data_IF_341763823021
#
_entry.id   IF_341763823021
#
_cell.length_a   1.000
_cell.length_b   1.000
_cell.length_c   1.000
_cell.angle_alpha   90.00
_cell.angle_beta   90.00
_cell.angle_gamma   90.00
#
_symmetry.space_group_name_H-M   'P 1'
#
loop_
_entity.id
_entity.type
_entity.pdbx_description
1 polymer ?
#
# COMPACT_ATOMS: atom_id res chain seq x y z
N UNK A 1 -30.74 19.66 38.08
CA UNK A 1 -29.51 18.62 37.91
C UNK A 1 -30.43 17.18 37.41
N UNK A 2 -31.76 16.83 37.27
CA UNK A 2 -31.52 15.17 37.30
C UNK A 2 -32.16 15.50 35.77
N UNK A 3 -32.22 16.07 34.90
CA UNK A 3 -32.25 16.25 33.43
C UNK A 3 -31.06 15.79 32.93
N UNK A 4 -30.04 16.12 33.35
CA UNK A 4 -28.50 15.86 33.26
C UNK A 4 -27.88 14.21 33.22
N UNK A 5 -28.56 13.87 34.57
CA UNK A 5 -28.44 12.60 35.23
C UNK A 5 -29.28 11.44 34.09
N UNK A 6 -30.60 11.74 33.92
CA UNK A 6 -31.11 10.91 33.03
C UNK A 6 -30.38 11.25 31.57
N UNK A 7 -29.92 11.88 31.01
CA UNK A 7 -29.42 11.75 29.70
C UNK A 7 -27.83 10.61 29.88
N UNK A 8 -27.43 11.61 31.08
CA UNK A 8 -26.05 10.32 31.08
C UNK A 8 -26.27 8.75 31.21
N UNK A 9 -27.80 8.35 31.99
CA UNK A 9 -27.86 6.86 32.41
C UNK A 9 -28.58 6.92 31.05
N UNK A 10 -29.21 7.23 30.03
CA UNK A 10 -29.86 7.12 29.01
C UNK A 10 -28.59 6.20 28.16
N UNK A 11 -27.31 7.52 27.69
CA UNK A 11 -26.46 7.47 26.36
C UNK A 11 -25.68 6.19 27.44
N UNK A 12 -25.09 6.38 28.57
CA UNK A 12 -24.70 4.95 29.45
C UNK A 12 -25.25 3.56 29.00
N UNK A 13 -26.54 3.35 29.16
CA UNK A 13 -27.26 1.71 29.22
C UNK A 13 -27.17 2.02 27.34
N UNK A 14 -27.31 2.85 26.27
CA UNK A 14 -27.51 2.50 25.03
C UNK A 14 -26.07 2.21 24.68
N UNK A 15 -24.73 2.80 25.47
CA UNK A 15 -23.27 2.40 24.96
C UNK A 15 -23.25 0.76 25.86
N UNK A 16 -23.75 0.43 26.57
CA UNK A 16 -23.75 -1.20 27.46
C UNK A 16 -24.06 -1.91 26.07
N UNK A 17 -25.59 -1.58 26.06
CA UNK A 17 -26.45 -2.48 25.24
C UNK A 17 -25.88 -2.47 23.42
N UNK A 18 -25.40 -1.69 23.07
CA UNK A 18 -24.65 -2.26 21.83
C UNK A 18 -23.46 -2.38 21.72
N UNK A 19 -22.60 -2.30 23.06
CA UNK A 19 -21.39 -3.32 23.24
C UNK A 19 -21.62 -4.26 23.52
N UNK A 20 -22.37 -5.05 24.50
CA UNK A 20 -22.79 -6.10 24.19
C UNK A 20 -23.39 -6.73 23.47
N UNK A 21 -23.79 -6.25 22.51
CA UNK A 21 -24.81 -6.93 21.21
C UNK A 21 -23.51 -6.85 19.87
N UNK A 22 -22.76 -6.32 20.07
CA UNK A 22 -21.40 -6.25 18.95
C UNK A 22 -20.68 -7.03 19.61
N UNK A 23 -20.46 -7.05 20.96
CA UNK A 23 -18.88 -8.16 22.04
C UNK A 23 -20.09 -9.47 21.16
N UNK A 24 -21.34 -10.02 21.19
CA UNK A 24 -21.53 -11.25 20.81
C UNK A 24 -21.36 -11.20 19.34
N UNK A 25 -21.88 -10.44 18.60
CA UNK A 25 -21.80 -10.55 17.29
C UNK A 25 -20.37 -10.79 16.63
N UNK A 26 -19.23 -10.33 17.29
CA UNK A 26 -18.06 -10.40 16.94
C UNK A 26 -17.61 -11.81 17.35
N UNK A 27 -18.42 -12.70 18.74
CA UNK A 27 -18.32 -13.66 18.89
C UNK A 27 -18.53 -14.84 18.04
N UNK A 28 -20.24 -14.27 17.84
CA UNK A 28 -20.90 -15.43 17.28
C UNK A 28 -20.68 -15.89 15.46
N UNK A 29 -20.25 -14.63 14.98
CA UNK A 29 -20.12 -14.09 13.68
C UNK A 29 -18.34 -13.93 13.55
N UNK A 30 -17.77 -14.71 14.31
CA UNK A 30 -16.18 -14.98 14.15
C UNK A 30 -16.08 -15.61 12.35
N UNK A 31 -15.17 -15.14 11.49
CA UNK A 31 -14.70 -15.44 10.37
C UNK A 31 -14.15 -16.47 10.46
N UNK A 32 -13.88 -17.64 10.69
CA UNK A 32 -12.60 -18.77 11.05
C UNK A 32 -12.20 -18.52 9.56
N UNK A 33 -10.72 -17.48 9.57
CA UNK A 33 -9.83 -17.65 8.22
C UNK A 33 -9.06 -18.64 8.33
N UNK A 34 -9.14 -19.03 6.84
CA UNK A 34 -8.14 -20.56 6.57
C UNK A 34 -6.62 -20.18 7.20
N UNK A 35 -6.25 -21.25 7.81
CA UNK A 35 -4.66 -20.72 8.61
C UNK A 35 -3.88 -20.93 7.19
N UNK A 36 -4.27 -21.50 6.23
CA UNK A 36 -3.13 -21.89 5.30
C UNK A 36 -3.48 -20.34 4.37
N UNK A 37 -4.39 -19.45 4.38
CA UNK A 37 -3.85 -17.81 3.84
C UNK A 37 -3.31 -17.08 5.05
N UNK A 38 -3.67 -17.67 6.09
CA UNK A 38 -2.86 -16.65 7.29
C UNK A 38 -1.26 -16.63 6.57
N UNK A 39 -0.51 -18.09 6.72
CA UNK A 39 0.49 -18.34 6.20
C UNK A 39 0.71 -17.98 5.14
N UNK A 40 0.18 -17.88 3.94
CA UNK A 40 0.71 -17.40 2.72
C UNK A 40 0.52 -15.89 2.61
N UNK A 41 -0.20 -15.13 3.65
CA UNK A 41 -0.36 -13.70 3.89
C UNK A 41 0.59 -13.11 4.51
N UNK A 42 1.45 -14.37 5.71
CA UNK A 42 2.49 -13.70 6.68
C UNK A 42 4.26 -13.84 5.73
N UNK A 43 3.65 -14.74 4.82
CA UNK A 43 5.15 -14.69 3.34
C UNK A 43 4.81 -13.40 3.00
N UNK A 44 4.09 -12.96 2.14
CA UNK A 44 4.08 -11.66 1.75
C UNK A 44 4.30 -10.39 2.13
N UNK A 45 4.60 -9.25 1.10
CA UNK A 45 5.37 -8.32 1.64
C UNK A 45 5.42 -7.13 2.30
N UNK A 46 3.67 -7.28 2.02
CA UNK A 46 2.73 -6.86 3.02
C UNK A 46 2.50 -4.75 2.24
N UNK A 47 3.01 -4.72 1.08
CA UNK A 47 3.26 -3.55 0.76
C UNK A 47 1.94 -3.16 0.24
N UNK A 48 1.02 -4.05 -0.02
CA UNK A 48 -0.34 -3.39 -0.61
C UNK A 48 -0.53 -2.38 -1.78
N UNK A 49 0.50 -2.91 -2.42
CA UNK A 49 0.80 -2.43 -3.94
C UNK A 49 -0.72 -2.31 -5.28
N UNK A 50 -1.09 -3.74 -4.98
CA UNK A 50 -1.51 -3.85 -6.35
C UNK A 50 -1.06 -4.06 -7.43
N UNK A 51 0.23 -4.21 -7.69
CA UNK A 51 1.01 -4.71 -8.91
C UNK A 51 0.33 -6.64 -9.41
N UNK A 52 -0.12 -7.18 -8.42
CA UNK A 52 -0.31 -8.20 -9.17
C UNK A 52 -1.32 -8.59 -9.08
N UNK A 53 -2.32 -7.62 -9.61
CA UNK A 53 -3.74 -7.52 -10.13
C UNK A 53 -4.97 -7.69 -9.00
N UNK A 54 -4.40 -7.98 -7.58
CA UNK A 54 -5.36 -8.09 -6.40
C UNK A 54 -5.42 -7.26 -5.98
N UNK A 55 -6.35 -6.34 -5.24
CA UNK A 55 -6.31 -5.26 -4.08
C UNK A 55 -5.71 -5.33 -2.94
N UNK A 56 -4.76 -6.10 -2.83
CA UNK A 56 -3.46 -6.13 -1.63
C UNK A 56 -3.21 -7.05 -1.45
N UNK A 57 -2.28 -7.74 -0.57
CA UNK A 57 -1.51 -9.04 -0.34
C UNK A 57 -2.57 -10.00 -0.25
N UNK A 58 -3.70 -9.78 0.77
CA UNK A 58 -4.51 -10.77 1.66
C UNK A 58 -5.28 -11.26 0.42
N UNK A 59 -6.02 -10.44 -0.62
CA UNK A 59 -6.42 -10.91 -1.38
C UNK A 59 -6.14 -12.05 -2.16
N UNK A 60 -4.93 -11.80 -2.72
CA UNK A 60 -3.96 -12.59 -3.25
C UNK A 60 -3.72 -13.37 -2.32
N UNK A 61 -3.32 -13.18 -1.19
CA UNK A 61 -3.27 -15.22 -0.36
C UNK A 61 -4.10 -15.47 -0.40
N UNK A 62 -5.57 -15.32 -0.52
CA UNK A 62 -6.72 -15.68 -0.52
C UNK A 62 -6.78 -16.93 -2.17
N UNK A 63 -6.38 -16.01 -3.07
CA UNK A 63 -6.99 -16.20 -4.39
C UNK A 63 -5.37 -17.74 -4.98
N UNK A 64 -4.13 -17.57 -4.26
CA UNK A 64 -2.92 -18.72 -4.30
C UNK A 64 -3.76 -20.09 -3.37
N UNK A 65 -4.28 -19.99 -2.70
CA UNK A 65 -4.60 -20.82 -1.97
C UNK A 65 -5.64 -21.64 -2.09
N UNK A 66 -6.70 -20.95 -3.28
CA UNK A 66 -7.51 -21.52 -3.87
C UNK A 66 -7.34 -21.95 -5.32
N UNK A 67 -5.87 -22.25 -5.61
CA UNK A 67 -5.26 -22.04 -6.78
C UNK A 67 -5.99 -21.14 -8.09
N UNK A 68 -6.67 -19.95 -7.51
CA UNK A 68 -6.61 -19.31 -8.53
C UNK A 68 -6.12 -18.09 -9.26
N UNK A 69 -4.75 -18.11 -8.55
CA UNK A 69 -3.15 -17.51 -8.66
C UNK A 69 -2.55 -18.34 -9.00
N UNK A 70 -1.22 -18.08 -9.65
CA UNK A 70 0.14 -18.51 -9.14
C UNK A 70 0.70 -17.64 -8.31
N UNK A 71 1.78 -18.32 -7.77
CA UNK A 71 2.65 -17.65 -6.84
C UNK A 71 3.81 -16.90 -6.98
N UNK A 72 3.57 -16.61 -8.38
CA UNK A 72 5.37 -15.41 -9.07
C UNK A 72 4.64 -14.69 -9.42
N UNK A 73 3.27 -13.66 -8.45
CA UNK A 73 3.23 -12.41 -9.35
C UNK A 73 3.00 -11.63 -8.53
N UNK A 74 3.88 -11.41 -7.78
CA UNK A 74 4.45 -10.66 -6.67
C UNK A 74 5.57 -9.92 -6.89
N UNK A 75 5.78 -8.67 -7.49
CA UNK A 75 7.15 -8.44 -7.79
C UNK A 75 7.86 -7.95 -6.32
N UNK A 76 7.31 -7.07 -5.21
CA UNK A 76 8.27 -6.50 -4.23
C UNK A 76 8.45 -7.66 -3.43
N UNK A 77 7.93 -8.71 -3.71
CA UNK A 77 8.03 -10.29 -2.88
C UNK A 77 9.49 -10.68 -3.34
N UNK A 78 9.80 -10.36 -5.18
CA UNK A 78 11.19 -10.86 -5.52
C UNK A 78 10.93 -12.49 -5.53
N UNK A 79 12.34 -12.75 -5.84
CA UNK A 79 12.22 -14.71 -6.24
C UNK A 79 12.33 -15.37 -4.40
N UNK A 80 13.04 -14.73 -3.75
CA UNK A 80 12.90 -15.33 -2.01
C UNK A 80 11.09 -15.80 -2.02
N UNK A 81 10.18 -14.82 -2.03
CA UNK A 81 9.11 -14.89 -1.60
C UNK A 81 8.62 -16.17 -2.45
N UNK A 82 9.00 -16.09 -3.93
CA UNK A 82 8.43 -17.10 -4.92
C UNK A 82 9.27 -18.57 -3.96
N UNK A 83 10.16 -18.63 -3.73
CA UNK A 83 10.58 -20.05 -3.05
C UNK A 83 10.01 -20.53 -1.69
N UNK A 84 9.64 -19.12 -1.00
CA UNK A 84 9.42 -19.95 0.37
C UNK A 84 7.98 -19.88 -0.04
N UNK A 85 7.14 -19.65 -1.12
CA UNK A 85 5.37 -20.01 -1.24
C UNK A 85 5.36 -21.58 -1.61
N UNK A 86 6.60 -21.52 -2.71
CA UNK A 86 6.96 -23.24 -3.73
C UNK A 86 6.82 -24.00 -2.56
N UNK A 87 7.90 -24.03 -1.19
CA UNK A 87 8.04 -24.66 0.00
C UNK A 87 7.07 -24.89 0.41
N UNK A 88 6.50 -24.10 1.09
CA UNK A 88 4.98 -23.92 1.81
C UNK A 88 3.93 -25.01 1.29
N UNK A 89 3.70 -24.83 -0.10
CA UNK A 89 2.98 -24.97 -1.12
C UNK A 89 2.43 -26.86 -1.77
N UNK A 90 4.14 -27.24 -1.87
CA UNK A 90 4.93 -28.41 -2.06
C UNK A 90 4.66 -28.07 -4.08
N UNK A 91 4.92 -26.69 -4.59
CA UNK A 91 4.94 -26.15 -5.77
C UNK A 91 6.26 -26.21 -6.11
N UNK A 92 6.05 -26.04 -7.81
CA UNK A 92 7.34 -26.35 -8.18
C UNK A 92 7.52 -24.39 -8.43
N UNK A 93 9.03 -24.08 -8.63
CA UNK A 93 9.87 -22.98 -8.67
C UNK A 93 9.53 -22.43 -10.03
N UNK A 94 8.58 -21.18 -10.04
CA UNK A 94 8.32 -20.23 -11.43
C UNK A 94 9.18 -19.09 -11.39
N UNK A 95 9.91 -18.74 -12.05
CA UNK A 95 10.26 -17.54 -12.08
C UNK A 95 9.29 -16.07 -12.51
N UNK A 96 9.35 -15.00 -11.77
CA UNK A 96 8.65 -13.81 -11.53
C UNK A 96 7.93 -13.60 -12.92
N UNK A 97 6.83 -13.41 -13.05
CA UNK A 97 6.10 -12.81 -14.26
C UNK A 97 6.18 -11.84 -14.59
N UNK A 98 7.07 -11.71 -15.84
CA UNK A 98 6.68 -10.41 -16.48
C UNK A 98 5.70 -9.67 -16.72
N UNK A 99 4.62 -10.25 -17.04
CA UNK A 99 3.31 -9.27 -17.04
C UNK A 99 3.06 -8.40 -15.77
N UNK A 100 3.22 -8.75 -14.75
CA UNK A 100 3.00 -7.97 -13.55
C UNK A 100 4.24 -7.11 -13.06
N UNK A 101 5.34 -7.12 -13.64
CA UNK A 101 6.53 -6.23 -13.38
C UNK A 101 7.82 -7.45 -13.20
N UNK A 102 8.50 -6.41 -12.85
CA UNK A 102 10.27 -7.00 -12.40
C UNK A 102 10.59 -6.13 -11.38
N UNK A 103 11.35 -7.36 -10.13
CA UNK A 103 11.51 -6.78 -8.86
C UNK A 103 12.60 -5.64 -9.37
N UNK A 104 12.59 -4.55 -8.32
CA UNK A 104 12.83 -3.38 -8.59
C UNK A 104 13.59 -2.75 -7.02
N UNK A 105 14.51 -2.09 -6.76
CA UNK A 105 14.94 -1.55 -5.86
C UNK A 105 14.32 0.04 -5.43
N UNK A 106 13.95 -0.17 -4.22
CA UNK A 106 12.77 0.67 -3.48
C UNK A 106 12.84 2.10 -4.25
N UNK A 107 11.78 2.35 -4.69
CA UNK A 107 11.45 3.68 -5.18
C UNK A 107 10.24 4.34 -4.54
N UNK A 108 10.16 5.73 -4.77
CA UNK A 108 9.04 6.55 -4.54
C UNK A 108 8.52 7.23 -5.47
N UNK A 109 7.47 7.67 -5.83
CA UNK A 109 7.25 8.70 -7.20
C UNK A 109 7.04 10.09 -6.58
N UNK A 110 7.45 11.07 -7.56
CA UNK A 110 7.53 12.12 -7.14
C UNK A 110 6.69 13.07 -8.32
N UNK A 111 6.43 13.47 -7.80
CA UNK A 111 5.27 14.70 -8.48
C UNK A 111 5.69 16.16 -9.10
N UNK A 112 5.99 16.50 -10.19
CA UNK A 112 6.18 18.04 -10.32
C UNK A 112 4.99 18.67 -10.75
N UNK A 113 4.93 19.33 -9.41
CA UNK A 113 3.92 20.10 -8.98
C UNK A 113 3.52 21.79 -10.05
N UNK A 114 4.38 21.94 -10.90
CA UNK A 114 4.63 22.98 -11.35
C UNK A 114 3.38 22.42 -12.98
N UNK A 115 3.67 21.42 -13.37
CA UNK A 115 3.70 20.52 -14.30
C UNK A 115 1.81 19.93 -14.31
N UNK A 116 1.92 19.97 -12.98
CA UNK A 116 0.41 19.22 -12.69
C UNK A 116 -0.39 20.30 -12.76
N UNK A 117 -1.78 19.33 -13.63
CA UNK A 117 -3.06 19.69 -13.73
C UNK A 117 -3.87 19.78 -12.94
N UNK A 118 -3.99 18.77 -11.85
CA UNK A 118 -5.24 18.96 -10.57
C UNK A 118 -6.07 17.65 -11.42
N UNK A 119 -5.63 16.67 -11.98
CA UNK A 119 -6.61 15.75 -12.62
C UNK A 119 -7.07 14.70 -12.00
N UNK A 120 -6.81 14.43 -10.70
CA UNK A 120 -7.04 13.39 -10.01
C UNK A 120 -7.04 11.91 -10.00
N UNK A 121 -6.46 11.96 -11.43
CA UNK A 121 -6.73 10.51 -12.08
C UNK A 121 -5.28 9.80 -10.95
N UNK A 122 -4.23 10.32 -10.77
CA UNK A 122 -2.86 9.28 -10.17
C UNK A 122 -3.84 9.27 -8.61
N UNK A 123 -4.63 10.27 -8.43
CA UNK A 123 -5.70 9.97 -6.72
C UNK A 123 -6.14 8.66 -6.82
N UNK A 124 -6.89 8.26 -7.80
CA UNK A 124 -7.98 7.23 -8.11
C UNK A 124 -7.04 6.08 -8.68
N UNK A 125 -5.98 6.26 -8.94
CA UNK A 125 -4.99 4.72 -9.17
C UNK A 125 -4.19 4.30 -8.31
N UNK A 126 -4.08 5.31 -6.93
CA UNK A 126 -3.04 4.78 -5.91
C UNK A 126 -3.92 4.04 -5.25
N UNK A 127 -3.34 2.81 -4.55
CA UNK A 127 -4.72 1.83 -3.92
C UNK A 127 -3.73 1.64 -2.23
N UNK A 128 -2.84 2.91 -2.08
CA UNK A 128 -2.08 2.88 -0.41
C UNK A 128 -2.52 5.02 -0.11
N UNK A 129 -3.62 5.10 -1.42
CA UNK A 129 -3.76 6.95 -0.61
C UNK A 129 -2.36 7.83 -0.17
N UNK A 130 -1.31 7.48 -1.10
CA UNK A 130 -0.12 8.06 -0.99
C UNK A 130 -0.18 9.96 -1.37
N UNK A 131 -1.49 10.11 -2.02
CA UNK A 131 -1.59 11.34 -3.20
C UNK A 131 -2.12 12.55 -2.34
N UNK A 132 -1.77 13.16 -1.96
CA UNK A 132 -2.26 14.52 -1.64
C UNK A 132 -3.01 15.61 -2.55
N UNK A 133 -3.94 15.95 -2.60
CA UNK A 133 -4.37 17.19 -4.15
C UNK A 133 -5.73 17.17 -3.92
N UNK A 134 -6.46 17.73 -4.63
CA UNK A 134 -7.55 18.02 -5.03
C UNK A 134 -7.95 18.34 -6.28
N UNK A 135 -9.73 18.02 -7.26
CA UNK A 135 -9.64 18.68 -8.38
C UNK A 135 -9.55 20.18 -8.78
N UNK A 136 -7.96 20.55 -9.74
CA UNK A 136 -7.63 21.67 -10.16
C UNK A 136 -6.54 22.22 -9.48
N UNK A 137 -6.26 21.37 -8.17
CA UNK A 137 -5.22 21.70 -7.60
C UNK A 137 -3.86 21.02 -7.93
N UNK A 138 -2.76 21.39 -7.55
CA UNK A 138 -1.47 20.88 -7.89
C UNK A 138 -1.35 19.55 -6.99
N UNK A 139 -1.20 18.52 -7.11
CA UNK A 139 -1.02 17.13 -6.11
C UNK A 139 0.43 16.81 -5.73
N UNK A 140 0.78 16.11 -4.84
CA UNK A 140 2.11 16.14 -3.93
C UNK A 140 1.84 14.82 -3.27
N UNK A 141 3.07 13.77 -3.35
CA UNK A 141 3.15 12.24 -2.77
C UNK A 141 3.49 12.38 -1.52
N UNK A 142 3.34 12.20 -0.50
CA UNK A 142 3.54 11.31 0.94
C UNK A 142 4.43 10.38 0.51
N UNK A 143 6.11 10.59 0.58
CA UNK A 143 6.75 9.60 0.38
C UNK A 143 6.85 8.42 1.24
N UNK A 144 6.56 8.85 2.58
CA UNK A 144 6.64 7.39 3.48
C UNK A 144 5.64 6.58 3.07
N UNK A 145 4.23 6.74 2.70
CA UNK A 145 3.37 6.28 2.61
C UNK A 145 3.62 5.64 1.18
N UNK A 146 4.32 5.88 0.14
CA UNK A 146 4.36 5.30 -1.07
C UNK A 146 5.12 4.24 -1.21
N UNK A 147 4.43 3.50 -1.86
CA UNK A 147 5.40 1.66 -2.00
C UNK A 147 6.00 1.71 -3.11
N UNK A 148 5.82 2.67 -4.11
CA UNK A 148 6.68 2.72 -5.33
C UNK A 148 5.90 1.84 -6.40
N UNK A 149 4.72 1.83 -6.25
CA UNK A 149 4.19 0.45 -7.11
C UNK A 149 3.83 1.20 -9.07
N UNK A 150 4.51 2.15 -8.83
CA UNK A 150 4.39 2.73 -10.23
C UNK A 150 2.55 3.08 -10.87
N UNK A 151 1.54 2.60 -10.36
CA UNK A 151 0.40 2.85 -10.93
C UNK A 151 -0.26 3.89 -10.99
N UNK A 152 0.40 4.73 -10.54
CA UNK A 152 -0.15 6.67 -10.89
C UNK A 152 0.47 7.01 -12.48
N UNK A 153 2.03 6.54 -12.73
CA UNK A 153 2.13 6.97 -13.75
C UNK A 153 1.15 6.67 -15.43
N UNK A 154 1.11 5.88 -15.57
CA UNK A 154 -0.06 5.90 -16.91
C UNK A 154 -1.01 6.48 -16.78
N UNK A 155 -2.31 6.49 -15.69
CA UNK A 155 -3.15 7.49 -15.95
C UNK A 155 -2.59 8.94 -15.71
N UNK A 156 -1.60 9.85 -15.67
CA UNK A 156 -1.24 10.99 -15.61
C UNK A 156 -0.95 11.19 -17.20
N UNK A 157 -2.01 12.47 -17.57
CA UNK A 157 -2.15 12.74 -18.91
C UNK A 157 -0.98 13.72 -19.57
N UNK A 158 0.04 14.62 -18.79
CA UNK A 158 1.02 15.54 -18.46
C UNK A 158 2.06 14.61 -18.12
N UNK A 159 2.17 13.74 -17.90
CA UNK A 159 3.37 13.22 -17.57
C UNK A 159 4.11 13.64 -16.57
N UNK A 160 3.92 14.16 -15.67
CA UNK A 160 4.42 15.06 -14.47
C UNK A 160 4.85 13.87 -13.79
N UNK A 161 4.97 12.88 -13.41
CA UNK A 161 5.33 11.85 -12.72
C UNK A 161 6.51 10.93 -12.89
N UNK A 162 7.90 11.42 -11.67
CA UNK A 162 8.80 10.18 -11.99
C UNK A 162 9.20 9.65 -10.48
N UNK A 163 9.83 8.55 -10.95
CA UNK A 163 10.30 7.58 -9.86
C UNK A 163 12.12 7.90 -9.64
N UNK A 164 12.25 7.92 -8.13
CA UNK A 164 12.85 8.21 -7.62
C UNK A 164 13.28 7.00 -6.54
N UNK A 165 14.66 6.69 -6.61
CA UNK A 165 15.20 5.40 -5.99
C UNK A 165 15.67 5.29 -4.31
N UNK A 166 15.05 5.02 -3.38
CA UNK A 166 15.43 5.37 -2.19
C UNK A 166 16.78 4.79 -1.21
N UNK A 167 17.65 5.29 -1.36
CA UNK A 167 18.86 4.57 -0.78
C UNK A 167 18.34 3.71 0.31
N UNK A 168 18.90 2.55 0.72
CA UNK A 168 18.94 2.21 2.08
C UNK A 168 19.98 2.53 2.53
N UNK A 169 19.99 3.73 3.96
CA UNK A 169 21.41 4.48 4.32
C UNK A 169 20.51 3.77 6.04
N UNK A 170 21.43 3.83 7.21
CA UNK A 170 20.52 4.12 8.68
C UNK A 170 19.44 5.16 8.87
N UNK A 171 19.79 6.05 7.95
CA UNK A 171 18.58 7.33 8.31
C UNK A 171 17.62 7.38 7.80
N UNK A 172 17.26 6.20 6.61
CA UNK A 172 16.09 6.10 5.99
C UNK A 172 15.36 4.62 6.33
N UNK A 173 15.93 4.23 7.36
CA UNK A 173 15.33 2.99 8.47
C UNK A 173 14.01 3.81 8.98
N UNK A 174 13.03 3.05 8.53
CA UNK A 174 11.90 3.51 9.16
C UNK A 174 11.36 2.82 10.46
N UNK A 175 12.02 2.24 11.10
CA UNK A 175 12.23 2.77 13.01
C UNK A 175 12.25 3.64 13.01
N UNK A 176 10.85 4.54 13.75
CA UNK A 176 10.56 5.70 14.39
C UNK A 176 10.85 5.19 15.97
N UNK A 177 12.01 5.62 16.45
CA UNK A 177 12.19 5.92 17.53
C UNK A 177 11.06 6.21 18.04
N UNK A 178 10.65 6.12 19.88
CA UNK A 178 9.73 6.50 20.19
C UNK A 178 9.82 7.73 20.89
N UNK A 179 9.15 9.05 20.43
CA UNK A 179 9.52 10.48 20.73
C UNK A 179 10.54 11.14 19.76
N UNK A 180 10.94 10.55 18.66
CA UNK A 180 11.64 11.08 17.74
C UNK A 180 10.44 11.84 16.74
N UNK A 181 10.75 12.97 16.21
CA UNK A 181 10.07 13.83 15.78
C UNK A 181 10.72 13.22 13.88
N UNK A 182 8.90 13.32 12.79
CA UNK A 182 8.98 12.91 11.46
C UNK A 182 10.03 13.49 10.87
N UNK A 183 11.27 12.71 10.35
CA UNK A 183 12.61 12.99 9.64
C UNK A 183 11.59 13.43 8.64
N UNK A 184 12.09 14.80 8.03
CA UNK A 184 12.15 14.88 6.55
C UNK A 184 13.10 14.86 5.81
N UNK A 185 13.09 13.66 5.29
CA UNK A 185 13.86 13.32 4.40
C UNK A 185 14.27 14.59 3.21
N UNK A 186 15.30 15.07 3.03
CA UNK A 186 15.66 16.34 2.03
C UNK A 186 15.74 15.48 0.53
N UNK A 187 15.05 15.53 -0.25
CA UNK A 187 15.39 15.25 -1.53
C UNK A 187 15.83 15.95 -2.05
N UNK A 188 16.87 15.30 -2.76
CA UNK A 188 18.17 15.87 -3.23
C UNK A 188 17.77 15.33 -4.78
N UNK A 189 17.55 17.00 -5.42
CA UNK A 189 17.02 17.18 -6.83
C UNK A 189 17.86 16.46 -7.22
N UNK A 190 17.61 15.19 -7.95
CA UNK A 190 18.42 14.28 -9.43
C UNK A 190 18.33 15.49 -10.34
N UNK A 191 19.42 15.90 -10.48
CA UNK A 191 19.29 16.88 -12.04
C UNK A 191 18.82 16.28 -12.78
N UNK A 192 17.66 17.00 -13.61
CA UNK A 192 16.78 16.57 -14.80
C UNK A 192 18.04 16.41 -16.05
N UNK A 193 18.12 15.65 -15.94
CA UNK A 193 18.72 15.52 -17.93
C UNK A 193 18.15 16.52 -18.65
N UNK A 194 18.28 17.72 -18.90
CA UNK A 194 18.16 18.16 -20.11
C UNK A 194 17.76 17.83 -21.02
N UNK A 195 16.41 17.48 -21.37
CA UNK A 195 16.29 17.31 -23.06
C UNK A 195 16.63 17.97 -23.59
N UNK A 196 17.62 17.69 -24.23
CA UNK A 196 18.40 18.46 -25.75
C UNK A 196 17.49 18.58 -26.73
N UNK A 197 16.68 19.51 -27.04
CA UNK A 197 16.08 20.28 -28.21
C UNK A 197 17.40 19.57 -29.53
N UNK A 198 16.35 18.80 -30.22
CA UNK A 198 16.80 18.49 -31.18
C UNK A 198 15.69 19.13 -32.47
N UNK A 199 16.60 19.90 -33.09
CA UNK A 199 15.68 20.91 -34.05
C UNK A 199 14.97 19.54 -35.25
#
# INVERSE_FOLDING_TARGET
>A
MDGILYAIAIMALGGVVLGALLGYASTRFKAEGDPLVEKIDSILPQTQCGQCGFPGCRPYAEAIAKDEADINQCPPGGDENIHKLAELLGKEYKPLSAEHGIEKPKQVAIIDEKVCIGCTLCIQACPVDAIIGAAKQMHTIAEDLCTGCELCIPPCPVECIDMVTVADTPDTWKWIKPGAAPRVIPIVPVAVAAHSEAA
#
